data_IF_795623094290
#
_entry.id   IF_795623094290
#
_cell.length_a   1.000
_cell.length_b   1.000
_cell.length_c   1.000
_cell.angle_alpha   90.00
_cell.angle_beta   90.00
_cell.angle_gamma   90.00
#
_symmetry.space_group_name_H-M   'P 1'
#
loop_
_entity.id
_entity.type
_entity.pdbx_description
1 polymer ?
#
# COMPACT_ATOMS: atom_id res chain seq x y z
N UNK A 1 8.23 -11.64 3.07
CA UNK A 1 7.16 -10.44 3.75
C UNK A 1 6.32 -9.63 2.67
N UNK A 2 5.17 -9.31 2.96
CA UNK A 2 4.26 -8.56 2.33
C UNK A 2 4.02 -7.00 1.92
N UNK A 3 4.43 -7.14 0.57
CA UNK A 3 4.32 -5.08 0.43
C UNK A 3 3.36 -4.69 -0.10
N UNK A 4 2.91 -3.73 -0.06
CA UNK A 4 1.63 -3.28 -0.52
C UNK A 4 2.17 -1.45 -0.75
N UNK A 5 1.97 -1.21 -1.81
CA UNK A 5 2.51 0.63 -2.26
C UNK A 5 0.59 1.37 -2.91
N UNK A 6 0.12 2.44 -1.96
CA UNK A 6 -0.48 2.95 -2.65
C UNK A 6 0.10 3.98 -3.16
N UNK A 7 -0.22 4.55 -4.53
CA UNK A 7 0.06 5.70 -5.11
C UNK A 7 -0.87 7.05 -5.27
N UNK A 8 -0.73 8.00 -4.55
CA UNK A 8 -1.81 8.74 -4.46
C UNK A 8 -1.35 10.23 -5.22
N UNK A 9 -2.20 10.85 -6.01
CA UNK A 9 -2.00 11.96 -6.41
C UNK A 9 -1.74 13.05 -5.61
N UNK A 10 -2.54 13.63 -4.60
CA UNK A 10 -2.96 14.44 -3.70
C UNK A 10 -3.36 14.17 -2.55
N UNK A 11 -2.80 14.30 -0.93
CA UNK A 11 -3.31 14.23 0.10
C UNK A 11 -4.00 15.52 0.62
N UNK A 12 -5.46 15.63 0.96
CA UNK A 12 -6.18 16.82 1.21
C UNK A 12 -5.19 17.10 2.76
N UNK A 13 -5.24 18.61 3.03
CA UNK A 13 -5.08 19.29 4.04
C UNK A 13 -6.12 19.24 5.06
N UNK A 14 -5.72 18.54 6.50
CA UNK A 14 -6.44 17.95 7.26
C UNK A 14 -5.56 18.19 9.04
N UNK A 15 -6.09 18.43 9.76
CA UNK A 15 -5.82 19.14 11.54
C UNK A 15 -6.36 17.87 12.40
N UNK A 16 -6.06 17.61 13.72
CA UNK A 16 -6.84 17.15 14.09
C UNK A 16 -8.39 17.07 14.60
N UNK A 17 -8.47 18.93 15.00
CA UNK A 17 -10.02 18.89 15.15
C UNK A 17 -10.95 18.96 13.96
N UNK A 18 -10.57 18.65 12.86
CA UNK A 18 -11.32 17.71 11.58
C UNK A 18 -11.55 16.46 12.03
N UNK A 19 -10.29 15.80 12.59
CA UNK A 19 -10.56 14.20 12.99
C UNK A 19 -11.78 14.12 14.25
N UNK A 20 -11.33 14.88 15.25
CA UNK A 20 -12.65 14.66 16.23
C UNK A 20 -13.55 15.53 16.17
N UNK A 21 -13.96 15.99 14.99
CA UNK A 21 -15.33 16.10 14.80
C UNK A 21 -15.81 15.35 13.79
N UNK A 22 -15.01 14.15 13.07
CA UNK A 22 -15.83 13.36 11.91
C UNK A 22 -15.52 14.39 10.15
N UNK A 23 -14.57 15.29 10.57
CA UNK A 23 -14.79 15.67 9.04
C UNK A 23 -13.43 15.20 8.21
N UNK A 24 -12.77 14.27 8.54
CA UNK A 24 -12.15 13.92 8.14
C UNK A 24 -11.99 14.02 6.44
N UNK A 25 -11.03 14.13 5.87
CA UNK A 25 -10.92 13.95 4.25
C UNK A 25 -11.29 12.41 3.39
N UNK A 26 -12.09 12.31 2.55
CA UNK A 26 -12.31 11.24 2.21
C UNK A 26 -11.13 10.47 1.38
N UNK A 27 -10.16 10.90 0.62
CA UNK A 27 -9.04 10.31 0.62
C UNK A 27 -7.98 9.99 1.48
N UNK A 28 -8.21 10.76 2.94
CA UNK A 28 -7.45 10.62 4.29
C UNK A 28 -7.88 8.75 4.63
N UNK A 29 -9.32 8.91 5.02
CA UNK A 29 -10.48 8.21 4.87
C UNK A 29 -9.81 6.63 4.26
N UNK A 30 -10.14 6.73 2.91
CA UNK A 30 -9.33 5.60 2.23
C UNK A 30 -8.46 5.32 2.19
N UNK A 31 -7.32 5.81 2.94
CA UNK A 31 -5.97 5.62 3.28
C UNK A 31 -5.91 4.87 4.63
N UNK A 32 -6.52 5.26 5.31
CA UNK A 32 -7.17 4.68 6.53
C UNK A 32 -7.49 3.26 6.82
N UNK A 33 -8.80 3.39 5.67
CA UNK A 33 -8.85 2.16 5.14
C UNK A 33 -8.32 1.30 4.93
N UNK A 34 -7.44 1.31 3.74
CA UNK A 34 -5.97 0.75 3.58
C UNK A 34 -5.32 0.20 4.44
N UNK A 35 -4.58 1.04 5.65
CA UNK A 35 -3.79 1.02 6.50
C UNK A 35 -4.96 -0.08 7.45
N UNK A 36 -5.77 0.05 7.76
CA UNK A 36 -6.52 -1.37 8.63
C UNK A 36 -6.31 -2.69 8.05
N UNK A 37 -6.77 -2.68 6.95
CA UNK A 37 -7.10 -3.71 6.11
C UNK A 37 -5.40 -4.55 5.55
N UNK A 38 -4.49 -3.60 5.72
CA UNK A 38 -3.13 -4.48 5.52
C UNK A 38 -2.90 -4.50 6.90
N UNK A 39 -2.74 -4.27 7.71
CA UNK A 39 -2.32 -4.05 9.47
C UNK A 39 -3.57 -4.90 10.28
N UNK A 40 -4.39 -4.40 10.63
CA UNK A 40 -4.95 -4.80 11.83
C UNK A 40 -5.70 -6.29 11.83
N UNK A 41 -5.74 -7.10 12.39
CA UNK A 41 -6.53 -8.30 12.89
C UNK A 41 -7.43 -8.14 14.01
N UNK A 42 -7.98 -9.28 14.14
CA UNK A 42 -8.99 -9.13 16.14
C UNK A 42 -8.21 -8.67 17.08
N UNK A 43 -7.15 -9.44 16.87
CA UNK A 43 -6.10 -9.51 18.35
C UNK A 43 -4.84 -9.27 18.25
N UNK A 44 -4.63 -8.83 16.74
CA UNK A 44 -2.69 -8.32 16.49
C UNK A 44 -2.78 -7.48 15.63
N UNK A 45 -1.44 -7.02 15.19
CA UNK A 45 -1.43 -6.95 14.07
C UNK A 45 -0.29 -7.49 12.91
N UNK A 46 -0.20 -7.60 11.65
CA UNK A 46 -0.16 -8.33 10.43
C UNK A 46 1.33 -7.57 10.34
N UNK A 47 2.28 -8.62 11.21
CA UNK A 47 3.81 -8.00 11.68
C UNK A 47 4.51 -8.28 10.13
N UNK A 48 4.39 -9.30 9.51
CA UNK A 48 5.00 -9.52 8.28
C UNK A 48 4.67 -8.13 7.19
N UNK A 49 3.54 -7.44 7.37
CA UNK A 49 3.63 -6.47 6.51
C UNK A 49 3.87 -5.65 6.19
N UNK A 50 4.53 -4.87 4.84
CA UNK A 50 4.81 -3.50 4.60
C UNK A 50 4.12 -2.33 4.06
N UNK A 51 3.40 -1.27 4.64
CA UNK A 51 2.59 -0.18 3.74
C UNK A 51 3.41 0.82 2.99
N UNK A 52 3.71 1.19 1.58
CA UNK A 52 4.36 2.85 1.34
C UNK A 52 2.99 3.42 1.14
N UNK A 53 2.78 4.24 1.01
CA UNK A 53 2.01 5.44 0.71
C UNK A 53 3.06 6.48 -0.03
N UNK A 54 2.90 6.80 -1.76
CA UNK A 54 3.78 7.66 -2.64
C UNK A 54 2.74 8.96 -2.79
N UNK A 55 2.81 9.69 -2.11
CA UNK A 55 1.99 11.54 -2.31
C UNK A 55 2.95 11.88 -3.57
N UNK A 56 2.65 12.07 -4.90
CA UNK A 56 3.19 12.45 -5.97
C UNK A 56 3.11 13.94 -6.04
N UNK A 57 1.94 14.53 -5.57
CA UNK A 57 2.28 16.35 -5.30
C UNK A 57 3.15 16.68 -4.44
N UNK A 58 3.53 15.66 -3.40
CA UNK A 58 4.79 16.44 -2.84
C UNK A 58 6.29 15.86 -2.81
N UNK A 59 6.59 14.66 -3.55
CA UNK A 59 7.27 13.58 -3.98
C UNK A 59 8.16 13.54 -2.55
N UNK A 60 6.94 12.75 -1.78
CA UNK A 60 7.22 11.88 -0.51
C UNK A 60 6.56 10.59 -0.51
N UNK A 61 6.97 9.50 0.30
CA UNK A 61 6.94 8.33 0.27
C UNK A 61 6.55 8.17 1.92
N UNK A 62 5.82 7.30 2.08
CA UNK A 62 5.27 7.48 3.64
C UNK A 62 5.57 5.61 3.61
N UNK A 63 6.61 5.33 4.62
CA UNK A 63 6.35 3.84 5.06
C UNK A 63 5.78 3.12 6.32
N UNK A 64 4.46 2.46 6.28
CA UNK A 64 4.73 1.81 7.55
C UNK A 64 5.28 0.21 7.78
N UNK A 65 6.02 0.16 8.80
CA UNK A 65 6.55 -1.43 8.99
C UNK A 65 5.91 -2.16 9.66
N UNK A 66 5.39 -2.88 9.89
CA UNK A 66 3.68 -3.57 10.36
C UNK A 66 5.22 -4.61 11.49
N UNK A 67 6.49 -4.73 11.66
CA UNK A 67 7.45 -5.50 12.55
C UNK A 67 7.53 -4.52 13.71
N UNK A 68 7.64 -3.35 13.71
CA UNK A 68 8.13 -2.05 14.36
C UNK A 68 6.51 -1.37 15.16
N UNK A 69 5.31 -1.55 14.10
CA UNK A 69 4.19 -0.45 13.87
C UNK A 69 3.75 -0.45 16.07
N UNK A 70 3.69 1.03 16.18
CA UNK A 70 3.15 1.03 17.62
C UNK A 70 1.97 2.01 17.58
N UNK A 71 1.24 1.82 18.65
CA UNK A 71 0.03 3.08 18.47
C UNK A 71 -0.99 2.81 17.19
N UNK A 72 -0.69 1.98 16.26
CA UNK A 72 -2.27 2.20 15.21
C UNK A 72 -3.10 1.07 15.87
N UNK A 73 -3.95 1.79 15.95
CA UNK A 73 -5.29 1.33 16.42
C UNK A 73 -6.25 0.79 15.26
N UNK A 74 -7.38 0.57 15.08
CA UNK A 74 -8.07 -0.02 13.61
C UNK A 74 -9.28 1.12 13.22
N UNK A 75 -9.09 2.04 14.57
CA UNK A 75 -10.28 3.64 14.22
C UNK A 75 -9.67 4.74 13.03
N UNK A 76 -10.39 4.84 12.67
CA UNK A 76 -9.65 5.51 11.60
C UNK A 76 -8.85 6.88 12.59
N UNK A 77 -9.63 7.28 13.59
CA UNK A 77 -8.99 8.45 14.56
C UNK A 77 -7.62 8.40 14.59
N UNK A 78 -7.48 7.47 15.01
CA UNK A 78 -5.41 7.08 15.58
C UNK A 78 -4.43 6.46 14.23
N UNK A 79 -5.57 6.50 13.41
CA UNK A 79 -4.67 5.99 12.18
C UNK A 79 -4.54 7.19 11.43
N UNK A 80 -5.20 8.07 11.22
CA UNK A 80 -5.08 9.90 10.89
C UNK A 80 -4.20 10.72 11.19
N UNK A 81 -4.46 10.67 12.56
CA UNK A 81 -3.28 11.09 13.80
C UNK A 81 -1.54 10.44 13.53
N UNK A 82 -1.75 9.26 13.17
CA UNK A 82 -0.57 8.43 12.75
C UNK A 82 0.09 9.25 11.72
N UNK A 83 -0.60 9.04 10.25
CA UNK A 83 -0.77 9.72 9.25
C UNK A 83 -0.41 11.53 9.48
N UNK A 84 -1.08 12.00 9.82
CA UNK A 84 -1.16 13.89 9.93
C UNK A 84 0.42 14.02 10.56
N UNK A 85 1.34 13.42 11.52
CA UNK A 85 2.36 13.32 12.31
C UNK A 85 3.39 13.19 11.27
N UNK A 86 3.14 12.03 10.40
CA UNK A 86 4.41 11.70 9.39
C UNK A 86 4.40 12.99 8.33
N UNK A 87 3.23 13.23 7.56
CA UNK A 87 3.11 14.27 6.69
C UNK A 87 3.42 15.59 7.54
N UNK A 88 3.50 15.89 8.48
CA UNK A 88 4.11 16.95 9.10
C UNK A 88 5.24 17.52 8.92
N UNK A 89 6.31 15.84 9.27
CA UNK A 89 7.62 15.92 9.22
C UNK A 89 8.45 16.54 7.79
N UNK A 90 7.70 16.70 6.48
CA UNK A 90 7.98 16.69 5.47
C UNK A 90 8.21 18.25 5.42
N UNK A 91 7.54 18.90 6.19
CA UNK A 91 7.70 20.72 6.40
C UNK A 91 9.29 20.93 7.54
N UNK A 92 9.57 20.10 7.68
CA UNK A 92 10.63 20.92 8.70
C UNK A 92 12.33 20.81 8.12
N UNK A 93 12.68 21.64 8.39
CA UNK A 93 14.18 22.46 7.63
C UNK A 93 14.98 20.72 7.52
N UNK A 94 15.40 20.24 8.53
CA UNK A 94 16.16 19.08 8.21
C UNK A 94 15.65 17.69 7.62
N UNK A 95 14.22 17.90 7.54
CA UNK A 95 13.68 17.03 6.12
C UNK A 95 14.54 17.00 5.00
N UNK A 96 14.70 18.72 4.48
CA UNK A 96 15.21 19.00 3.03
C UNK A 96 16.32 18.96 2.89
N UNK A 97 17.33 18.46 3.51
CA UNK A 97 18.56 18.06 3.59
C UNK A 97 19.26 16.70 3.89
N UNK A 98 18.06 16.11 4.19
CA UNK A 98 18.47 14.06 4.47
C UNK A 98 18.35 13.34 3.47
N UNK A 99 19.00 12.62 3.32
CA UNK A 99 19.10 11.72 2.22
C UNK A 99 18.53 10.18 2.97
N UNK A 100 17.37 9.64 2.84
CA UNK A 100 16.66 8.42 3.26
C UNK A 100 15.69 8.10 3.72
N UNK A 101 15.62 7.78 4.37
CA UNK A 101 14.03 7.33 5.82
C UNK A 101 14.36 8.06 7.03
N UNK A 102 13.63 8.68 7.06
CA UNK A 102 13.60 9.28 8.52
C UNK A 102 12.21 8.92 9.25
N UNK A 103 12.55 9.02 10.76
CA UNK A 103 11.46 8.32 11.63
C UNK A 103 10.72 8.89 11.99
N UNK A 104 8.86 8.81 11.49
CA UNK A 104 7.91 9.76 12.45
C UNK A 104 7.46 9.40 13.46
N UNK A 105 7.33 8.12 13.75
CA UNK A 105 7.01 7.08 14.99
C UNK A 105 7.70 5.91 15.05
N UNK A 106 7.20 5.12 15.97
CA UNK A 106 7.34 3.81 16.17
C UNK A 106 6.89 2.85 14.54
N UNK A 107 7.48 2.44 13.95
CA UNK A 107 7.26 1.92 12.80
C UNK A 107 6.94 2.85 11.46
N UNK A 108 6.73 3.69 11.43
CA UNK A 108 6.26 5.02 10.28
C UNK A 108 7.78 5.72 10.15
N UNK A 109 8.02 5.73 8.71
CA UNK A 109 9.07 6.55 8.63
C UNK A 109 8.40 7.50 6.69
N UNK A 110 9.53 8.65 6.77
CA UNK A 110 9.49 8.84 5.96
C UNK A 110 10.46 9.78 4.97
N UNK A 111 10.42 9.27 3.30
CA UNK A 111 11.40 9.73 2.39
C UNK A 111 10.86 10.69 1.63
N UNK A 112 11.89 11.67 0.75
CA UNK A 112 11.53 12.44 0.18
C UNK A 112 12.16 11.61 -1.27
N UNK A 113 11.49 11.70 -2.43
CA UNK A 113 11.80 11.00 -3.68
C UNK A 113 11.82 12.41 -4.48
N UNK A 114 12.54 12.36 -5.87
CA UNK A 114 13.30 12.95 -6.93
C UNK A 114 11.11 13.17 -7.33
N UNK A 115 11.50 14.47 -7.93
CA UNK A 115 10.10 14.91 -8.83
C UNK A 115 9.68 13.96 -10.03
N UNK A 116 8.62 13.49 -9.94
CA UNK A 116 8.50 12.44 -11.14
C UNK A 116 7.52 13.47 -11.70
N UNK A 117 7.21 13.50 -13.02
CA UNK A 117 6.28 14.47 -13.86
C UNK A 117 4.73 13.00 -13.96
N UNK A 118 4.87 12.39 -14.22
CA UNK A 118 3.76 11.28 -14.33
C UNK A 118 3.97 9.87 -13.35
N UNK A 119 3.19 9.00 -13.16
CA UNK A 119 3.38 8.05 -12.20
C UNK A 119 3.74 6.81 -13.17
N UNK A 120 4.45 6.77 -14.22
CA UNK A 120 5.14 5.96 -15.35
C UNK A 120 6.60 6.10 -14.56
N UNK A 121 7.06 7.75 -14.60
CA UNK A 121 8.68 7.44 -14.03
C UNK A 121 9.02 7.00 -12.96
N UNK A 122 7.96 7.69 -12.07
CA UNK A 122 8.36 6.72 -10.55
C UNK A 122 8.19 5.34 -11.02
N UNK A 123 7.23 4.27 -11.79
CA UNK A 123 7.57 3.03 -11.78
C UNK A 123 8.57 2.37 -12.22
N UNK A 124 9.20 2.99 -13.54
CA UNK A 124 10.68 3.13 -14.07
C UNK A 124 11.54 2.82 -12.83
N UNK A 125 11.57 3.75 -12.08
CA UNK A 125 12.43 4.01 -11.18
C UNK A 125 12.67 2.85 -9.67
N UNK A 126 11.14 2.12 -9.84
CA UNK A 126 11.07 0.88 -8.90
C UNK A 126 12.16 -0.25 -8.89
N UNK A 127 13.03 -1.11 -8.25
CA UNK A 127 13.75 -1.62 -8.48
C UNK A 127 13.08 -2.98 -9.06
N UNK A 128 14.12 -3.91 -10.20
CA UNK A 128 13.05 -4.98 -10.84
C UNK A 128 12.54 -5.95 -10.35
N UNK A 129 11.84 -6.14 -9.32
CA UNK A 129 11.21 -6.95 -8.61
C UNK A 129 9.55 -6.92 -8.96
N UNK A 130 9.15 -8.17 -9.39
CA UNK A 130 8.31 -8.57 -9.25
C UNK A 130 6.71 -7.68 -8.70
N UNK A 131 6.11 -7.24 -9.97
CA UNK A 131 5.10 -6.61 -9.53
C UNK A 131 3.50 -6.90 -9.86
N UNK A 132 3.15 -6.89 -8.96
CA UNK A 132 1.60 -6.77 -9.24
C UNK A 132 0.25 -5.61 -9.59
N UNK A 133 0.12 -5.36 -10.43
CA UNK A 133 -1.01 -4.33 -11.13
C UNK A 133 -2.45 -5.54 -11.00
N UNK A 134 -3.45 -4.48 -10.48
CA UNK A 134 -4.78 -5.46 -10.74
C UNK A 134 -5.68 -4.84 -12.11
N UNK A 135 -6.09 -5.40 -12.72
CA UNK A 135 -6.94 -4.64 -13.56
C UNK A 135 -8.39 -5.53 -13.64
N UNK A 136 -9.45 -4.23 -13.74
CA UNK A 136 -10.74 -4.26 -14.23
C UNK A 136 -11.28 -5.14 -15.52
N UNK A 137 -10.25 -4.87 -16.65
CA UNK A 137 -10.80 -5.65 -17.81
C UNK A 137 -10.02 -6.91 -18.12
N UNK A 138 -10.82 -8.05 -18.95
CA UNK A 138 -10.23 -8.80 -19.43
C UNK A 138 -9.02 -9.44 -19.76
N UNK A 139 -8.24 -8.92 -19.71
CA UNK A 139 -6.74 -9.04 -20.38
C UNK A 139 -5.83 -9.31 -18.66
N UNK A 140 -6.57 -10.11 -17.91
CA UNK A 140 -5.71 -10.41 -17.11
C UNK A 140 -5.22 -11.84 -17.42
N UNK A 141 -3.90 -11.95 -17.16
CA UNK A 141 -3.29 -13.06 -17.65
C UNK A 141 -3.93 -14.09 -16.67
N UNK A 142 -3.94 -13.97 -15.25
CA UNK A 142 -4.19 -15.08 -14.31
C UNK A 142 -5.49 -14.38 -13.00
N UNK A 143 -5.97 -15.34 -13.09
CA UNK A 143 -7.03 -15.32 -11.79
C UNK A 143 -6.24 -15.45 -10.55
N UNK A 144 -6.36 -14.69 -9.27
CA UNK A 144 -5.83 -14.98 -8.29
C UNK A 144 -6.38 -16.38 -7.45
N UNK A 145 -7.50 -16.89 -8.05
CA UNK A 145 -8.28 -17.93 -7.68
C UNK A 145 -7.26 -19.25 -8.06
N UNK A 146 -6.50 -19.44 -9.21
CA UNK A 146 -6.05 -20.13 -10.17
C UNK A 146 -4.99 -20.08 -9.90
N UNK A 147 -3.84 -19.56 -8.90
CA UNK A 147 -2.27 -19.27 -9.01
C UNK A 147 -2.13 -20.61 -8.21
N UNK A 148 -1.10 -21.41 -8.96
CA UNK A 148 -0.63 -22.97 -8.47
C UNK A 148 0.17 -22.29 -7.20
N UNK A 149 0.03 -23.48 -6.04
CA UNK A 149 1.01 -23.33 -4.84
C UNK A 149 2.02 -22.59 -4.86
N UNK A 150 2.92 -23.13 -6.18
CA UNK A 150 4.33 -22.60 -6.25
C UNK A 150 4.39 -20.77 -6.47
N UNK A 151 3.05 -20.24 -6.65
CA UNK A 151 3.08 -19.00 -7.03
C UNK A 151 2.92 -17.74 -5.92
N UNK A 152 2.04 -19.10 -5.21
CA UNK A 152 1.57 -18.60 -4.26
C UNK A 152 2.48 -18.27 -2.99
N UNK A 153 3.49 -18.90 -2.97
CA UNK A 153 4.42 -19.54 -1.84
C UNK A 153 5.99 -18.00 -2.28
N UNK A 154 5.36 -17.51 -3.75
CA UNK A 154 6.00 -16.46 -4.11
C UNK A 154 5.01 -14.91 -3.49
N UNK A 155 4.15 -15.09 -3.34
CA UNK A 155 3.46 -13.12 -3.49
C UNK A 155 3.82 -12.89 -1.92
N UNK A 156 4.69 -13.77 -0.88
CA UNK A 156 5.07 -13.52 0.37
C UNK A 156 6.00 -12.40 0.08
N UNK A 157 6.84 -12.05 -1.19
CA UNK A 157 7.99 -11.44 -1.46
C UNK A 157 7.45 -10.74 -2.66
N UNK A 158 6.65 -10.35 -3.06
CA UNK A 158 5.94 -9.41 -3.97
C UNK A 158 5.45 -7.93 -3.38
N UNK A 159 5.75 -6.91 -4.43
CA UNK A 159 5.11 -5.52 -4.03
C UNK A 159 3.61 -5.11 -5.00
N UNK A 160 2.56 -5.92 -4.53
CA UNK A 160 1.10 -5.05 -4.76
C UNK A 160 1.22 -3.55 -4.91
N UNK A 161 0.85 -2.95 -6.02
CA UNK A 161 0.65 -1.92 -6.34
C UNK A 161 -0.84 -1.16 -6.80
N UNK A 162 -1.41 -0.69 -6.10
CA UNK A 162 -2.63 0.03 -6.34
C UNK A 162 -2.21 2.10 -6.50
N UNK A 163 -3.52 2.43 -7.60
CA UNK A 163 -3.30 3.87 -7.54
C UNK A 163 -4.77 4.47 -6.95
N UNK A 164 -4.68 5.22 -5.96
CA UNK A 164 -5.84 6.10 -5.44
C UNK A 164 -6.96 6.31 -6.61
N UNK A 165 -5.99 6.69 -7.57
CA UNK A 165 -7.52 7.54 -8.36
C UNK A 165 -7.98 6.64 -9.58
N UNK A 166 -9.18 5.96 -8.91
CA UNK A 166 -10.49 5.48 -9.48
C UNK A 166 -10.58 5.76 -10.99
N UNK A 167 -10.35 6.52 -11.95
CA UNK A 167 -10.26 6.94 -13.30
C UNK A 167 -9.92 6.18 -14.32
N UNK A 168 -10.37 4.42 -14.22
CA UNK A 168 -10.48 3.99 -15.29
C UNK A 168 -10.02 3.56 -16.36
N UNK A 169 -8.88 4.63 -17.39
CA UNK A 169 -8.35 3.75 -18.56
C UNK A 169 -6.86 3.84 -18.06
N UNK A 170 -6.07 5.04 -16.84
CA UNK A 170 -4.94 4.83 -17.15
C UNK A 170 -4.26 3.72 -16.53
N UNK A 171 -4.97 2.67 -15.30
CA UNK A 171 -4.70 1.60 -15.20
C UNK A 171 -4.34 0.20 -16.02
N UNK A 172 -5.02 0.14 -16.97
CA UNK A 172 -4.78 -0.45 -18.26
C UNK A 172 -4.13 -0.16 -19.22
N UNK A 173 -3.62 1.01 -19.42
CA UNK A 173 -2.32 1.57 -20.65
C UNK A 173 -0.96 1.38 -19.33
N UNK A 174 -1.36 1.99 -18.14
CA UNK A 174 0.33 1.72 -17.60
C UNK A 174 0.51 0.03 -17.18
N UNK A 175 -0.59 -0.64 -16.96
CA UNK A 175 -0.32 -2.21 -16.54
C UNK A 175 0.32 -3.02 -17.88
N UNK A 176 -0.27 -2.37 -19.16
CA UNK A 176 0.26 -2.79 -20.58
C UNK A 176 1.69 -2.25 -20.89
N UNK A 177 2.06 -0.81 -20.48
CA UNK A 177 3.26 -0.31 -20.99
C UNK A 177 4.22 -0.65 -19.48
N UNK A 178 4.08 -1.20 -18.68
CA UNK A 178 4.97 -1.55 -17.55
C UNK A 178 5.48 -3.51 -17.81
N UNK A 179 4.31 -4.03 -18.43
CA UNK A 179 4.46 -5.54 -18.58
C UNK A 179 5.52 -5.61 -19.96
N UNK A 180 5.73 -4.65 -20.32
CA UNK A 180 6.19 -4.83 -21.72
C UNK A 180 8.08 -4.67 -21.34
N UNK A 181 8.04 -4.06 -20.28
CA UNK A 181 9.68 -3.48 -19.52
C UNK A 181 10.46 -4.34 -18.16
N UNK A 182 9.07 -5.03 -17.61
CA UNK A 182 9.73 -4.93 -16.45
C UNK A 182 8.40 -6.60 -15.94
N UNK A 183 9.25 -7.72 -15.23
CA UNK A 183 8.52 -8.67 -14.62
C UNK A 183 7.03 -8.29 -13.98
N UNK A 184 5.97 -7.81 -14.11
CA UNK A 184 5.28 -7.54 -14.22
C UNK A 184 3.80 -8.69 -14.47
N UNK A 185 3.32 -8.74 -13.22
CA UNK A 185 2.02 -9.77 -13.12
C UNK A 185 0.51 -9.04 -13.12
N UNK A 186 -0.25 -9.46 -14.20
CA UNK A 186 -1.46 -8.52 -13.94
C UNK A 186 -2.31 -9.91 -14.04
N UNK A 187 -3.05 -9.37 -12.04
CA UNK A 187 -3.86 -10.37 -11.59
C UNK A 187 -5.54 -9.70 -11.81
N UNK A 188 -6.01 -10.88 -12.03
CA UNK A 188 -7.64 -10.59 -11.99
C UNK A 188 -8.19 -10.93 -10.44
N UNK A 189 -8.62 -9.56 -9.59
CA UNK A 189 -9.47 -9.45 -8.35
C UNK A 189 -10.91 -9.98 -8.58
N UNK A 190 -11.44 -11.13 -7.88
CA UNK A 190 -13.04 -11.12 -8.39
C UNK A 190 -13.40 -8.91 -8.32
N UNK A 191 -14.94 -9.00 -8.33
CA UNK A 191 -15.59 -7.41 -8.68
C UNK A 191 -15.59 -7.28 -7.57
N UNK A 192 -14.42 -6.48 -7.12
CA UNK A 192 -13.72 -5.94 -5.81
C UNK A 192 -13.72 -4.59 -6.28
N UNK A 193 -14.17 -3.22 -6.30
CA UNK A 193 -13.96 -2.10 -7.19
C UNK A 193 -13.10 -1.35 -5.95
N UNK A 194 -13.26 -1.09 -4.34
CA UNK A 194 -12.48 -0.54 -3.22
C UNK A 194 -10.73 -1.14 -3.18
N UNK A 195 -9.86 -0.07 -2.81
CA UNK A 195 -8.49 -0.81 -3.03
C UNK A 195 -8.08 -1.64 -1.57
N UNK A 196 -9.09 -0.71 -0.76
CA UNK A 196 -9.16 -1.30 0.49
C UNK A 196 -9.97 -3.26 0.97
N UNK A 197 -10.67 -3.19 -0.17
CA UNK A 197 -10.94 -4.67 0.10
C UNK A 197 -10.29 -5.92 -1.02
N UNK A 198 -9.35 -5.24 -1.68
CA UNK A 198 -8.56 -5.64 -2.69
C UNK A 198 -7.59 -6.31 -1.96
N UNK A 199 -6.87 -5.15 -1.09
CA UNK A 199 -6.01 -5.27 0.03
C UNK A 199 -6.22 -6.63 0.98
N UNK A 200 -7.74 -6.17 1.70
CA UNK A 200 -7.92 -7.51 2.63
C UNK A 200 -8.21 -8.53 1.68
N UNK A 201 -8.77 -9.04 0.38
CA UNK A 201 -8.87 -10.25 -0.26
C UNK A 201 -7.58 -11.11 -0.42
N UNK A 202 -6.46 -9.96 -0.73
CA UNK A 202 -4.79 -10.76 -1.18
C UNK A 202 -4.28 -11.02 0.02
N UNK A 203 -4.57 -10.29 1.32
CA UNK A 203 -4.24 -10.79 2.77
C UNK A 203 -5.04 -12.07 3.53
N UNK A 204 -5.92 -12.19 3.04
CA UNK A 204 -7.18 -13.25 3.00
C UNK A 204 -6.74 -14.53 2.07
N UNK A 205 -6.02 -14.28 0.80
CA UNK A 205 -5.46 -15.74 0.10
C UNK A 205 -3.94 -16.19 0.58
N UNK A 206 -3.09 -15.11 1.00
CA UNK A 206 -2.06 -15.32 1.85
C UNK A 206 -2.36 -16.28 3.04
N UNK A 207 -2.90 -15.80 3.87
CA UNK A 207 -3.25 -16.37 5.38
C UNK A 207 -4.05 -17.98 5.05
N UNK A 208 -4.82 -17.96 4.31
CA UNK A 208 -5.44 -19.48 3.77
C UNK A 208 -4.43 -19.77 3.38
N UNK A 209 -3.10 -19.96 2.15
CA UNK A 209 -2.19 -21.20 1.96
C UNK A 209 -1.19 -20.73 3.07
N UNK A 210 -0.63 -20.50 4.01
CA UNK A 210 -0.54 -20.24 4.86
C UNK A 210 -1.31 -21.67 5.99
N UNK A 211 -2.13 -21.32 5.80
CA UNK A 211 -3.17 -22.15 7.60
C UNK A 211 -2.77 -23.91 6.33
N UNK A 212 -3.01 -23.78 5.00
CA UNK A 212 -2.85 -25.13 4.32
C UNK A 212 -1.71 -25.95 4.21
N UNK A 213 -0.66 -25.09 4.47
CA UNK A 213 0.93 -25.49 4.72
C UNK A 213 1.36 -25.74 5.68
N UNK A 214 0.98 -25.27 6.87
CA UNK A 214 1.63 -25.43 8.00
C UNK A 214 1.07 -26.39 8.61
N UNK A 215 1.40 -27.15 9.33
CA UNK A 215 1.22 -28.37 10.28
C UNK A 215 0.47 -27.60 11.47
N UNK A 216 -0.55 -29.05 11.82
CA UNK A 216 -1.89 -27.59 13.10
C UNK A 216 -0.60 -27.60 14.38
N UNK A 217 0.66 -28.11 14.58
CA UNK A 217 1.28 -28.13 16.03
C UNK A 217 1.97 -26.35 16.45
N UNK A 218 2.13 -25.43 15.33
CA UNK A 218 2.46 -24.14 15.94
C UNK A 218 1.19 -23.33 16.15
N UNK A 219 0.08 -23.33 16.80
CA UNK A 219 -0.80 -22.38 17.53
C UNK A 219 -0.96 -22.15 18.74
#
# INVERSE_FOLDING_TARGET
MTEFLLIAEKISKYNKEDIDQGRTPLDVYKICSCLRNVFCLSYNIRKGNIFYIYIMNKDLMVKFDGKKLKYLGPDERSQSLLLIKALNISHQREYNNQDGWIKSTPGIFIKKLPHYKNPEDFYNSLPNEILITFSNKNNSIFDIMEISPNILKQLEDWLFIFNSDINSNANGILSYRLSQNKNILNFKLPTIEAIEDKILYINFQIDRFKEENNDPKER
#
